data_IF_749804157448
#
_entry.id   IF_749804157448
#
_cell.length_a   1.000
_cell.length_b   1.000
_cell.length_c   1.000
_cell.angle_alpha   90.00
_cell.angle_beta   90.00
_cell.angle_gamma   90.00
#
_symmetry.space_group_name_H-M   'P 1'
#
loop_
_entity.id
_entity.type
_entity.pdbx_description
1 polymer ?
#
# COMPACT_ATOMS: atom_id res chain seq x y z
N UNK A 1 9.08 -10.49 -3.61
CA UNK A 1 6.85 -10.08 -3.33
C UNK A 1 7.15 -8.72 -4.26
N UNK A 2 5.67 -9.10 -4.46
CA UNK A 2 5.39 -7.55 -5.34
C UNK A 2 4.41 -6.55 -4.95
N UNK A 3 4.12 -6.96 -3.91
CA UNK A 3 3.47 -5.96 -2.47
C UNK A 3 3.41 -7.01 -1.49
N UNK A 4 3.73 -5.89 -0.37
CA UNK A 4 4.13 -6.50 1.25
C UNK A 4 3.32 -5.69 2.40
N UNK A 5 3.40 -6.18 3.94
CA UNK A 5 3.89 -5.32 5.01
C UNK A 5 4.67 -5.72 5.81
N UNK A 6 4.75 -5.29 6.65
CA UNK A 6 5.70 -5.49 8.02
C UNK A 6 5.71 -5.05 9.38
N UNK A 7 5.99 -5.24 10.13
CA UNK A 7 6.24 -4.61 11.21
C UNK A 7 7.16 -4.88 12.15
N UNK A 8 8.57 -3.75 12.06
CA UNK A 8 9.71 -4.16 12.63
C UNK A 8 10.26 -2.98 13.56
N UNK A 9 10.53 -3.24 15.30
CA UNK A 9 10.84 -2.25 16.05
C UNK A 9 9.92 -1.26 16.53
N UNK A 10 8.34 -1.84 16.00
CA UNK A 10 7.25 -0.88 16.22
C UNK A 10 6.98 -0.16 14.92
N UNK A 11 7.66 0.20 14.24
CA UNK A 11 7.59 0.73 12.88
C UNK A 11 6.61 -0.20 11.66
N UNK A 12 5.35 0.67 11.56
CA UNK A 12 4.52 -0.25 10.40
C UNK A 12 5.26 -0.02 9.05
N UNK A 13 5.49 -0.79 7.94
CA UNK A 13 5.82 -0.41 6.96
C UNK A 13 4.99 -1.34 5.65
N UNK A 14 4.82 -0.93 5.09
CA UNK A 14 3.99 -1.29 3.66
C UNK A 14 4.71 -0.52 2.39
N UNK A 15 4.88 -1.70 1.52
CA UNK A 15 5.29 -1.53 0.33
C UNK A 15 4.60 -2.03 -1.25
N UNK A 16 4.35 -1.53 -2.39
CA UNK A 16 4.06 -2.51 -3.41
C UNK A 16 5.03 -1.61 -4.67
N UNK A 17 4.74 -2.31 -5.39
CA UNK A 17 6.00 -2.79 -6.68
C UNK A 17 4.63 -2.26 -7.86
N UNK A 18 3.32 -1.85 -7.86
CA UNK A 18 2.43 -1.86 -9.07
C UNK A 18 2.66 -0.41 -8.97
N UNK A 19 1.45 0.21 -9.85
CA UNK A 19 1.07 1.94 -10.08
C UNK A 19 2.21 2.29 -11.20
N UNK A 20 2.89 1.35 -12.07
CA UNK A 20 3.30 1.78 -13.26
C UNK A 20 3.52 2.86 -14.39
N UNK A 21 2.38 2.69 -14.49
CA UNK A 21 1.19 3.50 -15.11
C UNK A 21 0.25 4.64 -15.13
N UNK A 22 0.61 5.88 -15.07
CA UNK A 22 -0.17 6.58 -14.02
C UNK A 22 -1.76 6.06 -14.21
N UNK A 23 -2.55 5.81 -15.21
CA UNK A 23 -3.56 5.41 -15.37
C UNK A 23 -3.84 4.82 -14.46
N UNK A 24 -3.15 3.63 -13.72
CA UNK A 24 -3.84 2.70 -12.85
C UNK A 24 -3.95 3.46 -11.32
N UNK A 25 -3.81 4.91 -11.61
CA UNK A 25 -3.92 5.39 -10.00
C UNK A 25 -5.36 5.78 -10.14
N UNK A 26 -6.07 5.86 -11.55
CA UNK A 26 -7.41 6.17 -11.49
C UNK A 26 -8.75 4.79 -11.37
N UNK A 27 -8.17 3.75 -11.36
CA UNK A 27 -8.58 2.77 -11.20
C UNK A 27 -9.13 2.03 -9.93
N UNK A 28 -10.15 2.00 -9.42
CA UNK A 28 -11.18 2.00 -7.85
C UNK A 28 -10.17 0.88 -7.56
N UNK A 29 -10.15 -0.16 -7.83
CA UNK A 29 -9.40 -1.16 -6.66
C UNK A 29 -7.83 -1.04 -6.54
N UNK A 30 -7.23 -0.13 -7.70
CA UNK A 30 -5.74 0.73 -6.94
C UNK A 30 -5.63 1.39 -5.98
N UNK A 31 -7.13 2.60 -5.78
CA UNK A 31 -6.89 3.31 -5.06
C UNK A 31 -7.74 2.48 -3.54
N UNK A 32 -7.92 1.65 -3.93
CA UNK A 32 -8.50 0.70 -2.54
C UNK A 32 -6.99 0.57 -2.38
N UNK A 33 -6.66 -0.49 -2.79
CA UNK A 33 -5.32 -1.18 -2.81
C UNK A 33 -4.37 0.37 -1.99
N UNK A 34 -4.10 1.40 -2.20
CA UNK A 34 -3.62 2.26 -1.26
C UNK A 34 -3.95 2.82 -0.48
N UNK A 35 -5.15 2.69 0.02
CA UNK A 35 -6.20 3.73 0.62
C UNK A 35 -5.73 2.17 2.03
N UNK A 36 -5.84 0.81 1.71
CA UNK A 36 -5.62 -0.56 2.80
C UNK A 36 -4.34 0.15 3.56
N UNK A 37 -3.23 0.28 2.36
CA UNK A 37 -1.99 0.90 2.90
C UNK A 37 -1.45 1.43 3.94
N UNK A 38 -2.33 2.76 3.08
CA UNK A 38 -2.50 3.95 4.39
C UNK A 38 -2.83 3.40 5.78
N UNK A 39 -4.44 2.88 5.98
CA UNK A 39 -4.98 2.22 7.23
C UNK A 39 -3.69 1.54 7.70
N UNK A 40 -3.49 0.38 7.56
CA UNK A 40 -2.03 -0.11 8.05
C UNK A 40 -1.57 0.78 9.02
N UNK A 41 -0.63 1.93 7.80
CA UNK A 41 0.04 2.15 9.07
C UNK A 41 -0.07 3.59 9.77
N UNK A 42 -1.22 3.58 9.24
CA UNK A 42 -1.85 4.70 10.46
C UNK A 42 -2.90 3.84 11.39
N UNK A 43 -3.33 2.66 11.54
CA UNK A 43 -3.78 1.59 13.04
C UNK A 43 -2.94 1.51 13.94
N UNK A 44 -3.73 1.89 15.12
CA UNK A 44 -3.03 2.29 16.24
C UNK A 44 -2.55 0.24 16.82
#
# INVERSE_FOLDING_TARGET
>A
PLCWYNTLDGGKQWYTALGHSKEMYALPWFQKHLQGGLEYLLSN
#
